data_IF_038656619811
#
_entry.id   IF_038656619811
#
_cell.length_a   1.000
_cell.length_b   1.000
_cell.length_c   1.000
_cell.angle_alpha   90.00
_cell.angle_beta   90.00
_cell.angle_gamma   90.00
#
_symmetry.space_group_name_H-M   'P 1'
#
loop_
_entity.id
_entity.type
_entity.pdbx_description
1 polymer ?
#
# COMPACT_ATOMS: atom_id res chain seq x y z
N UNK A 1 66.74 21.29 21.67
CA UNK A 1 66.74 21.81 20.74
C UNK A 1 66.40 20.89 19.63
N UNK A 2 64.89 20.69 19.89
CA UNK A 2 64.63 19.91 18.61
C UNK A 2 63.33 20.33 17.88
N UNK A 3 63.84 20.04 16.68
CA UNK A 3 63.22 20.69 15.27
C UNK A 3 62.20 19.28 14.98
N UNK A 4 61.13 18.68 15.04
CA UNK A 4 60.64 17.84 14.45
C UNK A 4 59.13 18.08 14.00
N UNK A 5 59.27 18.55 12.45
CA UNK A 5 57.97 19.46 11.52
C UNK A 5 56.98 18.04 11.68
N UNK A 6 55.94 18.74 11.56
CA UNK A 6 54.70 17.96 11.43
C UNK A 6 54.59 18.29 9.97
N UNK A 7 53.92 17.03 9.76
CA UNK A 7 53.80 17.20 7.96
C UNK A 7 51.94 17.25 7.67
N UNK A 8 51.50 18.64 7.03
CA UNK A 8 50.86 19.51 6.76
C UNK A 8 50.22 18.42 5.54
N UNK A 9 49.38 17.29 5.54
CA UNK A 9 48.40 16.90 4.54
C UNK A 9 47.20 18.01 4.00
N UNK A 10 47.78 18.39 2.60
CA UNK A 10 46.77 19.71 2.11
C UNK A 10 45.68 18.40 1.69
N UNK A 11 44.28 18.19 1.49
CA UNK A 11 43.00 17.54 1.07
C UNK A 11 43.14 18.63 0.07
N UNK A 12 43.12 18.89 -0.97
CA UNK A 12 42.56 19.94 -2.10
C UNK A 12 40.98 19.14 -2.88
N UNK A 13 40.01 19.21 -2.09
CA UNK A 13 38.76 18.93 -2.37
C UNK A 13 38.59 19.51 -3.99
N UNK A 14 38.48 18.98 -4.88
CA UNK A 14 38.20 19.13 -6.19
C UNK A 14 36.57 19.03 -6.51
N UNK A 15 36.38 20.46 -6.15
CA UNK A 15 34.80 20.75 -6.49
C UNK A 15 34.26 20.64 -8.12
N UNK A 16 33.72 19.56 -8.68
CA UNK A 16 33.61 19.37 -9.93
C UNK A 16 32.81 18.12 -9.97
N UNK A 17 31.58 18.09 -9.81
CA UNK A 17 30.63 17.45 -10.21
C UNK A 17 29.03 17.75 -10.20
N UNK A 18 28.38 18.58 -10.73
CA UNK A 18 27.02 19.69 -10.45
C UNK A 18 26.25 17.96 -11.53
N UNK A 19 25.77 16.90 -10.65
CA UNK A 19 25.04 16.41 -11.10
C UNK A 19 23.87 16.94 -11.81
N UNK A 20 24.02 16.84 -12.83
CA UNK A 20 22.21 17.56 -13.45
C UNK A 20 21.10 16.31 -12.83
N UNK A 21 20.19 17.51 -12.21
CA UNK A 21 19.28 16.52 -11.92
C UNK A 21 18.25 16.62 -13.44
N UNK A 22 17.86 15.54 -13.46
CA UNK A 22 16.81 16.08 -14.79
C UNK A 22 15.32 17.28 -13.99
N UNK A 23 15.40 18.13 -15.25
CA UNK A 23 14.10 19.22 -14.72
C UNK A 23 12.88 18.71 -15.08
N UNK A 24 12.32 18.16 -13.57
CA UNK A 24 10.75 18.12 -13.55
C UNK A 24 10.41 18.89 -14.67
N UNK A 25 9.65 18.64 -16.00
CA UNK A 25 9.09 19.34 -16.49
C UNK A 25 7.85 20.08 -15.56
N UNK A 26 7.56 21.56 -16.04
CA UNK A 26 6.48 22.14 -15.15
C UNK A 26 5.40 21.52 -15.25
N UNK A 27 4.74 21.14 -16.58
CA UNK A 27 3.60 20.49 -16.33
C UNK A 27 3.33 19.15 -15.07
N UNK A 28 4.47 18.52 -14.80
CA UNK A 28 4.18 16.97 -13.87
C UNK A 28 4.92 17.91 -12.74
N UNK A 29 4.72 18.89 -12.71
CA UNK A 29 4.74 19.40 -11.19
C UNK A 29 3.66 20.21 -10.70
N UNK A 30 3.09 20.88 -11.91
CA UNK A 30 1.48 21.41 -11.72
C UNK A 30 0.67 20.14 -11.17
N UNK A 31 0.55 19.65 -12.35
CA UNK A 31 -0.36 18.15 -11.80
C UNK A 31 -0.33 17.48 -10.64
N UNK A 32 1.07 17.16 -10.13
CA UNK A 32 1.19 17.36 -8.76
C UNK A 32 0.59 17.62 -7.46
N UNK A 33 0.83 19.09 -7.53
CA UNK A 33 0.20 20.28 -6.90
C UNK A 33 -0.90 20.11 -7.34
N UNK A 34 -2.06 20.06 -7.84
CA UNK A 34 -3.20 19.55 -8.15
C UNK A 34 -3.67 18.56 -7.43
N UNK A 35 -3.09 17.44 -7.45
CA UNK A 35 -3.39 16.35 -7.01
C UNK A 35 -2.93 16.49 -5.06
N UNK A 36 -2.43 16.78 -4.57
CA UNK A 36 -2.14 17.86 -3.58
C UNK A 36 -3.07 18.05 -3.12
N UNK A 37 -3.50 18.94 -3.21
CA UNK A 37 -4.70 19.88 -3.16
C UNK A 37 -5.84 19.37 -3.45
N UNK A 38 -6.34 18.77 -4.39
CA UNK A 38 -7.40 17.75 -4.43
C UNK A 38 -7.46 16.89 -3.01
N UNK A 39 -6.72 16.33 -2.52
CA UNK A 39 -6.73 15.27 -1.31
C UNK A 39 -6.56 16.47 0.00
N UNK A 40 -5.98 17.05 0.14
CA UNK A 40 -6.35 17.72 0.74
C UNK A 40 -7.32 18.86 1.05
N UNK A 41 -7.86 19.13 -0.28
CA UNK A 41 -9.79 19.62 -0.24
C UNK A 41 -10.35 18.70 0.34
N UNK A 42 -10.30 17.30 -0.37
CA UNK A 42 -11.29 16.35 0.40
C UNK A 42 -10.49 16.17 1.74
N UNK A 43 -9.83 16.44 2.64
CA UNK A 43 -9.29 16.11 3.55
C UNK A 43 -9.94 17.03 5.18
N UNK A 44 -10.32 18.45 4.01
CA UNK A 44 -9.98 19.91 4.59
C UNK A 44 -11.82 20.02 4.81
N UNK A 45 -12.53 19.62 3.83
CA UNK A 45 -14.33 19.23 3.78
C UNK A 45 -14.60 18.39 4.56
N UNK A 46 -14.01 17.43 4.64
CA UNK A 46 -14.45 16.11 5.45
C UNK A 46 -14.31 16.20 7.20
N UNK A 47 -13.06 17.10 7.51
CA UNK A 47 -12.68 17.67 8.85
C UNK A 47 -13.87 18.80 9.13
N UNK A 48 -14.30 19.49 8.18
CA UNK A 48 -15.06 21.42 8.11
C UNK A 48 -16.22 20.44 8.74
N UNK A 49 -17.35 19.02 7.68
CA UNK A 49 -18.14 18.64 8.18
C UNK A 49 -18.50 17.80 9.46
N UNK A 50 -17.13 17.31 10.15
CA UNK A 50 -17.02 16.24 10.90
C UNK A 50 -16.94 16.87 12.53
N UNK A 51 -16.11 18.30 12.38
CA UNK A 51 -15.71 19.00 13.57
C UNK A 51 -17.14 19.60 13.83
N UNK A 52 -18.02 20.26 13.15
CA UNK A 52 -19.35 20.66 13.36
C UNK A 52 -20.22 19.42 14.38
N UNK A 53 -19.70 18.06 14.21
CA UNK A 53 -20.41 16.95 14.62
C UNK A 53 -19.82 17.19 15.98
N UNK A 54 -18.66 16.80 16.37
CA UNK A 54 -17.76 16.58 17.14
C UNK A 54 -17.39 18.10 18.23
N UNK A 55 -17.39 18.74 17.96
CA UNK A 55 -18.03 19.94 19.26
C UNK A 55 -19.22 20.11 20.02
N UNK A 56 -20.55 19.24 19.52
CA UNK A 56 -21.32 19.47 20.26
C UNK A 56 -21.11 17.61 21.46
N UNK A 57 -20.62 16.74 21.36
CA UNK A 57 -20.12 16.03 22.25
C UNK A 57 -19.23 15.69 22.91
N UNK A 58 -18.19 16.54 22.66
CA UNK A 58 -17.32 16.50 23.90
C UNK A 58 -17.83 17.57 25.09
N UNK A 59 -19.06 18.03 25.30
CA UNK A 59 -19.53 18.57 26.42
C UNK A 59 -20.27 17.15 27.25
N UNK A 60 -20.15 15.99 26.82
CA UNK A 60 -20.86 14.82 27.44
C UNK A 60 -19.86 13.83 27.84
N UNK A 61 -18.83 13.91 27.57
CA UNK A 61 -17.91 12.47 27.95
C UNK A 61 -16.82 12.79 28.93
N UNK A 62 -16.69 13.95 29.42
CA UNK A 62 -15.89 14.06 31.05
C UNK A 62 -16.39 13.47 31.97
N UNK A 63 -16.94 12.17 31.62
CA UNK A 63 -16.83 11.30 33.50
C UNK A 63 -17.00 9.52 32.90
N UNK A 64 -16.44 8.49 33.76
CA UNK A 64 -16.34 7.01 33.60
C UNK A 64 -15.40 6.09 32.63
N UNK A 65 -14.43 5.42 33.44
CA UNK A 65 -13.41 4.73 32.90
C UNK A 65 -13.95 3.45 32.08
N UNK A 66 -12.58 3.02 31.88
CA UNK A 66 -12.72 1.80 30.95
C UNK A 66 -13.27 0.78 31.63
N UNK A 67 -14.68 0.77 30.88
CA UNK A 67 -15.26 -0.11 30.32
C UNK A 67 -15.43 -0.25 29.10
N UNK A 68 -14.53 -1.59 28.42
CA UNK A 68 -14.73 -1.84 26.72
C UNK A 68 -16.16 -1.24 26.33
N UNK A 69 -16.38 -0.37 26.03
CA UNK A 69 -17.43 1.13 25.36
C UNK A 69 -17.81 0.11 24.24
N UNK A 70 -18.76 -0.81 23.76
CA UNK A 70 -19.03 -1.53 23.01
C UNK A 70 -19.61 0.20 21.67
N UNK A 71 -18.39 0.18 20.80
CA UNK A 71 -18.61 1.28 20.26
C UNK A 71 -19.28 1.41 19.40
N UNK A 72 -20.02 2.71 19.04
CA UNK A 72 -21.05 3.06 18.16
C UNK A 72 -21.50 2.56 17.03
N UNK A 73 -20.73 1.51 16.51
CA UNK A 73 -20.20 0.78 15.26
C UNK A 73 -20.44 -0.42 15.14
N UNK A 74 -21.21 -1.06 16.35
CA UNK A 74 -21.26 -2.48 16.24
C UNK A 74 -22.28 -3.16 15.45
N UNK A 75 -23.71 -2.26 15.57
CA UNK A 75 -24.26 -2.36 14.07
C UNK A 75 -24.17 -1.64 12.82
N UNK A 76 -23.14 -1.64 12.48
CA UNK A 76 -23.61 -0.89 10.94
C UNK A 76 -22.93 -1.79 9.97
N UNK A 77 -23.69 -1.71 9.34
CA UNK A 77 -23.64 -2.27 7.29
C UNK A 77 -22.62 -2.02 6.92
N UNK A 78 -21.48 -2.85 6.56
CA UNK A 78 -20.35 -1.91 5.94
C UNK A 78 -20.57 -2.58 3.98
N UNK A 79 -19.92 -1.49 3.17
CA UNK A 79 -20.33 -1.75 1.56
C UNK A 79 -19.07 -1.07 0.87
N UNK A 80 -18.92 -1.99 0.64
CA UNK A 80 -17.86 -1.20 -0.55
C UNK A 80 -18.32 -0.56 -2.03
N UNK A 81 -17.94 0.51 -2.26
CA UNK A 81 -18.88 1.33 -3.01
C UNK A 81 -17.63 1.75 -4.53
N UNK A 82 -17.76 1.08 -5.52
CA UNK A 82 -16.58 1.61 -6.68
C UNK A 82 -16.25 3.06 -6.99
N UNK A 83 -15.19 3.33 -6.65
CA UNK A 83 -14.28 4.63 -7.02
C UNK A 83 -14.69 5.26 -8.57
N UNK A 84 -15.46 5.92 -8.93
CA UNK A 84 -15.40 6.22 -10.09
C UNK A 84 -13.72 6.56 -10.76
N UNK A 85 -12.81 7.48 -10.01
CA UNK A 85 -12.02 8.30 -10.24
C UNK A 85 -11.19 6.84 -10.06
N UNK A 86 -11.44 5.85 -9.31
CA UNK A 86 -10.51 4.53 -9.54
C UNK A 86 -9.48 4.01 -10.85
N UNK A 87 -10.51 4.37 -12.20
CA UNK A 87 -9.91 4.26 -13.61
C UNK A 87 -8.47 4.94 -13.95
N UNK A 88 -8.48 6.39 -13.20
CA UNK A 88 -7.20 7.03 -13.52
C UNK A 88 -6.51 6.26 -12.76
N UNK A 89 -6.42 6.17 -11.52
CA UNK A 89 -5.69 5.44 -10.49
C UNK A 89 -5.20 3.58 -11.62
N UNK A 90 -5.89 3.42 -11.68
CA UNK A 90 -6.02 1.96 -12.66
C UNK A 90 -4.67 2.34 -13.81
N UNK A 91 -5.21 3.28 -14.41
CA UNK A 91 -4.48 3.63 -15.73
C UNK A 91 -2.84 4.32 -15.62
N UNK A 92 -2.97 4.91 -14.11
CA UNK A 92 -1.50 5.25 -13.82
C UNK A 92 -0.80 4.18 -13.36
N UNK A 93 -1.72 3.06 -12.95
CA UNK A 93 -0.75 1.84 -12.41
C UNK A 93 -0.35 1.15 -13.30
N UNK A 94 -1.04 1.12 -14.42
CA UNK A 94 -0.58 0.01 -15.81
C UNK A 94 0.14 1.18 -17.36
N UNK A 95 0.05 2.17 -16.80
CA UNK A 95 0.45 3.15 -18.40
C UNK A 95 2.01 3.03 -18.20
N UNK A 96 2.26 3.60 -16.61
CA UNK A 96 3.99 3.80 -16.73
C UNK A 96 4.83 2.63 -16.30
N UNK A 97 5.63 2.38 -17.75
CA UNK A 97 6.62 2.19 -17.84
C UNK A 97 7.53 2.41 -17.21
N UNK A 98 7.88 3.20 -15.91
CA UNK A 98 8.93 3.80 -15.83
C UNK A 98 9.11 4.09 -14.24
N UNK A 99 9.92 3.41 -13.76
CA UNK A 99 10.64 3.58 -12.43
C UNK A 99 10.78 4.94 -11.68
N UNK A 100 10.65 5.78 -12.29
CA UNK A 100 10.28 7.50 -12.18
C UNK A 100 9.11 7.87 -11.23
N UNK A 101 8.11 7.16 -11.71
CA UNK A 101 6.94 7.35 -10.29
C UNK A 101 7.45 6.84 -9.09
N UNK A 102 7.52 5.69 -9.07
CA UNK A 102 7.36 5.04 -7.77
C UNK A 102 8.53 5.56 -6.84
N UNK A 103 9.60 6.35 -7.70
CA UNK A 103 10.66 7.32 -6.77
C UNK A 103 10.06 7.79 -6.08
N UNK A 104 9.06 8.79 -6.45
CA UNK A 104 8.21 9.90 -6.01
C UNK A 104 7.39 9.47 -4.07
N UNK A 105 7.23 7.78 -4.47
CA UNK A 105 5.91 7.41 -3.21
C UNK A 105 7.18 6.79 -2.61
N UNK A 106 8.86 6.85 -2.66
CA UNK A 106 9.89 6.23 -1.94
C UNK A 106 9.80 4.67 -1.77
N UNK A 107 9.01 4.27 -2.86
CA UNK A 107 8.94 2.82 -3.28
C UNK A 107 9.62 2.21 -3.73
N UNK A 108 9.99 3.04 -4.71
CA UNK A 108 10.64 2.05 -6.14
C UNK A 108 11.31 1.20 -5.98
N UNK A 109 12.49 1.20 -4.79
CA UNK A 109 13.35 0.22 -4.15
C UNK A 109 12.36 -1.28 -3.56
N UNK A 110 11.26 -1.02 -3.60
CA UNK A 110 10.07 -1.89 -3.22
C UNK A 110 9.52 -2.59 -4.58
N UNK A 111 9.66 -1.98 -5.52
CA UNK A 111 8.77 -2.20 -6.16
C UNK A 111 10.05 -2.14 -7.75
N UNK A 112 10.80 -3.25 -7.51
CA UNK A 112 11.82 -3.35 -8.68
C UNK A 112 11.20 -2.88 -10.20
N UNK A 113 12.28 -3.44 -10.56
CA UNK A 113 12.00 -2.72 -12.20
C UNK A 113 10.88 -3.89 -13.10
N UNK A 114 9.85 -3.57 -14.09
CA UNK A 114 8.96 -4.08 -14.55
C UNK A 114 9.97 -5.16 -15.50
N UNK A 115 9.86 -6.08 -15.23
CA UNK A 115 10.62 -7.30 -16.49
C UNK A 115 9.46 -7.10 -17.85
N UNK A 116 10.18 -6.72 -19.22
CA UNK A 116 9.53 -6.91 -20.21
C UNK A 116 8.98 -8.15 -20.14
N UNK A 117 7.71 -8.40 -21.10
CA UNK A 117 7.20 -9.65 -21.11
C UNK A 117 8.57 -10.41 -22.17
N UNK A 118 8.83 -9.63 -23.41
CA UNK A 118 9.64 -10.07 -24.35
C UNK A 118 11.29 -10.58 -23.86
N UNK A 119 11.56 -10.16 -22.16
CA UNK A 119 12.47 -10.39 -21.66
C UNK A 119 12.40 -11.62 -20.63
N UNK A 120 10.95 -12.37 -20.46
CA UNK A 120 10.52 -12.85 -19.88
C UNK A 120 10.63 -14.47 -21.22
N UNK A 121 10.21 -14.24 -22.22
CA UNK A 121 9.83 -15.41 -23.25
C UNK A 121 11.53 -15.20 -23.99
N UNK A 122 12.17 -14.64 -23.94
CA UNK A 122 13.36 -14.80 -24.62
C UNK A 122 14.58 -15.49 -23.54
N UNK A 123 13.87 -15.28 -22.24
CA UNK A 123 14.92 -15.99 -21.35
C UNK A 123 15.32 -17.27 -21.31
N UNK A 124 15.85 -18.46 -20.92
CA UNK A 124 16.19 -19.22 -21.13
C UNK A 124 15.33 -20.13 -20.10
N UNK A 125 14.75 -21.16 -20.12
CA UNK A 125 14.55 -21.70 -18.87
C UNK A 125 14.88 -21.95 -17.57
N UNK A 126 16.30 -22.61 -18.01
CA UNK A 126 16.93 -22.29 -17.16
C UNK A 126 17.46 -21.08 -16.35
N UNK A 127 17.16 -19.98 -16.86
CA UNK A 127 17.73 -18.24 -16.60
C UNK A 127 16.22 -18.13 -15.68
N UNK A 128 15.32 -18.80 -15.61
CA UNK A 128 14.55 -18.75 -14.25
C UNK A 128 15.02 -19.16 -13.37
N UNK A 129 15.63 -18.34 -11.90
CA UNK A 129 16.20 -18.85 -10.86
C UNK A 129 15.51 -20.01 -10.14
N UNK A 130 16.19 -21.19 -10.34
CA UNK A 130 15.82 -22.16 -9.91
C UNK A 130 15.69 -22.64 -8.14
N UNK A 131 14.24 -21.91 -7.71
CA UNK A 131 13.89 -21.86 -6.53
C UNK A 131 15.06 -20.15 -5.78
N UNK A 132 14.77 -19.57 -4.70
CA UNK A 132 15.19 -18.75 -4.26
C UNK A 132 15.78 -19.55 -3.07
N UNK A 133 16.97 -19.83 -3.18
CA UNK A 133 18.04 -20.45 -2.43
C UNK A 133 18.56 -19.18 -1.56
N UNK A 134 17.66 -19.29 -0.08
CA UNK A 134 17.91 -18.17 0.82
C UNK A 134 18.89 -17.40 1.44
N UNK A 135 19.82 -17.69 0.35
CA UNK A 135 21.10 -16.23 0.60
C UNK A 135 21.46 -15.25 -0.24
N UNK A 136 20.16 -15.51 -0.98
CA UNK A 136 20.83 -14.25 -1.82
C UNK A 136 20.33 -13.20 -1.10
N UNK A 137 20.96 -12.58 -0.30
CA UNK A 137 20.71 -10.79 0.35
C UNK A 137 19.93 -9.38 -0.71
N UNK A 138 20.21 -9.67 -1.86
CA UNK A 138 19.17 -8.67 -2.79
C UNK A 138 17.94 -9.67 -3.59
N UNK A 139 17.23 -10.41 -3.12
CA UNK A 139 16.05 -11.16 -3.35
C UNK A 139 15.15 -9.78 -2.85
N UNK A 140 15.13 -8.99 -3.85
CA UNK A 140 13.95 -8.14 -3.77
C UNK A 140 12.46 -8.74 -3.43
N UNK A 141 11.22 -8.47 -3.14
CA UNK A 141 10.44 -8.77 -3.33
C UNK A 141 9.58 -8.04 -4.92
N UNK A 142 9.51 -8.78 -5.79
CA UNK A 142 8.98 -8.17 -7.07
C UNK A 142 7.63 -8.19 -7.73
N UNK A 143 6.66 -7.45 -7.00
CA UNK A 143 5.13 -6.89 -7.12
C UNK A 143 5.25 -7.21 -8.72
N UNK A 144 6.07 -6.74 -9.60
CA UNK A 144 5.93 -6.04 -10.92
C UNK A 144 6.36 -7.58 -12.06
N UNK A 145 6.17 -8.82 -11.43
CA UNK A 145 6.83 -9.80 -12.15
C UNK A 145 5.35 -10.18 -12.98
N UNK A 146 4.04 -9.69 -12.83
CA UNK A 146 3.47 -10.21 -13.55
C UNK A 146 2.49 -9.51 -14.17
N UNK A 147 1.52 -9.33 -15.15
CA UNK A 147 0.50 -8.56 -16.04
C UNK A 147 -0.50 -8.22 -15.23
N UNK A 148 -0.69 -7.15 -14.70
CA UNK A 148 -1.96 -6.67 -13.63
C UNK A 148 -3.08 -6.77 -14.99
N UNK A 149 -4.42 -7.63 -14.21
CA UNK A 149 -5.90 -8.17 -15.02
C UNK A 149 -6.79 -7.24 -14.81
N UNK A 150 -6.85 -6.21 -13.70
CA UNK A 150 -7.89 -5.71 -12.88
C UNK A 150 -6.93 -4.69 -11.79
N UNK A 151 -7.48 -3.29 -11.67
CA UNK A 151 -7.11 -2.69 -10.55
C UNK A 151 -8.41 -1.95 -10.24
N UNK A 152 -9.11 -2.24 -9.21
CA UNK A 152 -10.26 -1.92 -8.76
C UNK A 152 -10.36 -0.88 -7.10
N UNK A 153 -10.47 0.22 -7.37
CA UNK A 153 -10.60 1.02 -6.04
C UNK A 153 -12.07 1.10 -5.36
N UNK A 154 -11.95 1.13 -4.43
CA UNK A 154 -13.26 0.97 -3.30
C UNK A 154 -13.45 1.85 -2.20
N UNK A 155 -14.12 2.84 -2.33
CA UNK A 155 -14.71 3.72 -1.16
C UNK A 155 -15.40 2.70 0.13
N UNK A 156 -14.78 2.44 1.32
CA UNK A 156 -15.50 2.08 2.43
C UNK A 156 -16.84 2.81 2.86
N UNK A 157 -18.32 2.55 3.08
CA UNK A 157 -18.84 3.02 3.27
C UNK A 157 -19.89 2.82 4.56
N UNK A 158 -19.98 3.46 5.21
CA UNK A 158 -20.74 2.22 6.67
C UNK A 158 -21.90 3.18 6.55
N UNK A 159 -23.19 1.93 7.26
CA UNK A 159 -24.48 2.68 7.17
C UNK A 159 -25.02 1.77 8.40
N UNK A 160 -25.17 3.14 9.33
CA UNK A 160 -25.86 3.00 10.77
C UNK A 160 -27.08 2.52 10.83
N UNK A 161 -27.13 1.48 11.29
CA UNK A 161 -28.92 0.69 10.97
C UNK A 161 -30.00 1.48 12.20
N UNK A 162 -29.41 2.25 13.32
CA UNK A 162 -30.56 2.74 14.39
C UNK A 162 -30.81 4.18 13.18
N UNK A 163 -29.97 4.58 12.59
CA UNK A 163 -30.31 6.23 11.88
C UNK A 163 -30.32 6.03 10.37
N UNK A 164 -30.20 4.99 9.81
CA UNK A 164 -30.40 4.90 8.75
C UNK A 164 -29.93 5.73 7.63
N UNK A 165 -27.94 6.18 8.35
CA UNK A 165 -27.05 6.95 8.10
C UNK A 165 -25.88 6.57 7.36
N UNK A 166 -25.52 6.79 6.18
CA UNK A 166 -24.35 6.25 5.67
C UNK A 166 -23.34 7.46 5.71
N UNK A 167 -22.13 7.14 6.05
CA UNK A 167 -20.35 7.37 6.06
C UNK A 167 -19.42 6.94 5.77
N UNK A 168 -19.03 7.34 5.07
CA UNK A 168 -17.36 7.19 4.52
C UNK A 168 -16.69 6.88 5.66
N UNK A 169 -15.74 5.48 5.58
CA UNK A 169 -14.81 5.49 6.55
C UNK A 169 -13.64 5.16 6.25
N UNK A 170 -12.95 5.01 4.73
CA UNK A 170 -11.98 4.78 4.55
C UNK A 170 -11.84 4.28 3.20
N UNK A 171 -10.84 3.51 2.14
CA UNK A 171 -10.64 2.73 1.42
C UNK A 171 -10.10 1.83 0.80
N UNK A 172 -10.16 1.12 -0.30
CA UNK A 172 -9.48 -0.01 -0.42
C UNK A 172 -8.68 -0.22 -1.79
N UNK A 173 -7.72 -0.77 -1.67
CA UNK A 173 -7.67 -1.19 -3.52
C UNK A 173 -7.12 -2.59 -3.55
N UNK A 174 -7.94 -3.28 -4.42
CA UNK A 174 -7.85 -4.31 -4.88
C UNK A 174 -7.23 -4.33 -6.78
N UNK A 175 -6.26 -5.54 -6.64
CA UNK A 175 -5.68 -5.85 -7.64
C UNK A 175 -5.28 -7.21 -8.04
N UNK A 176 -5.85 -7.21 -9.13
CA UNK A 176 -5.83 -8.87 -9.89
C UNK A 176 -4.49 -9.06 -10.72
N UNK A 177 -3.51 -9.57 -10.35
CA UNK A 177 -2.16 -10.03 -11.34
C UNK A 177 -2.20 -11.52 -11.80
N UNK A 178 -1.79 -11.43 -13.03
CA UNK A 178 -1.24 -12.52 -13.82
C UNK A 178 -0.25 -13.28 -13.44
N UNK A 179 0.29 -13.73 -12.76
CA UNK A 179 1.80 -13.58 -11.98
C UNK A 179 2.42 -14.81 -13.11
N UNK A 180 3.55 -15.03 -13.99
CA UNK A 180 3.90 -15.82 -13.95
C UNK A 180 4.77 -17.24 -13.14
N UNK A 181 5.26 -16.44 -12.56
CA UNK A 181 5.77 -17.38 -11.07
C UNK A 181 5.98 -16.61 -9.91
N UNK A 182 4.59 -16.49 -9.07
CA UNK A 182 4.40 -16.83 -7.15
C UNK A 182 5.64 -18.13 -6.83
N UNK A 183 6.44 -17.78 -6.60
CA UNK A 183 7.02 -19.14 -5.94
C UNK A 183 6.44 -19.67 -4.66
N UNK A 184 5.14 -18.87 -4.05
CA UNK A 184 4.68 -19.92 -3.32
C UNK A 184 3.29 -20.40 -3.61
N UNK A 185 2.82 -19.96 -4.88
CA UNK A 185 1.46 -20.69 -5.74
C UNK A 185 1.41 -21.89 -6.68
N UNK A 186 2.80 -22.28 -7.19
CA UNK A 186 3.73 -23.69 -7.60
C UNK A 186 3.02 -23.89 -8.82
N UNK A 187 2.30 -22.96 -9.34
CA UNK A 187 1.09 -22.68 -10.20
C UNK A 187 1.38 -21.53 -11.50
N UNK A 188 2.05 -22.25 -12.36
CA UNK A 188 2.47 -20.79 -13.37
C UNK A 188 0.97 -20.64 -14.33
N UNK A 189 0.78 -19.21 -14.54
CA UNK A 189 -0.17 -18.36 -15.35
C UNK A 189 -1.45 -18.66 -14.29
N UNK A 190 -1.46 -18.63 -12.96
CA UNK A 190 -2.87 -18.05 -12.28
C UNK A 190 -2.28 -16.69 -12.17
N UNK A 191 -4.00 -16.32 -11.93
CA UNK A 191 -4.34 -14.64 -11.05
C UNK A 191 -4.15 -15.04 -9.28
N UNK A 192 -3.79 -14.04 -9.14
CA UNK A 192 -3.22 -13.69 -7.63
C UNK A 192 -3.93 -11.88 -6.78
N UNK A 193 -4.34 -12.51 -6.16
CA UNK A 193 -5.41 -10.77 -5.70
C UNK A 193 -3.90 -10.06 -5.03
N UNK A 194 -4.30 -8.80 -4.80
CA UNK A 194 -3.54 -8.09 -3.81
C UNK A 194 -4.33 -7.06 -3.04
N UNK A 195 -4.27 -6.62 -1.93
CA UNK A 195 -4.66 -5.76 -1.51
C UNK A 195 -3.44 -4.42 -1.75
N UNK A 196 -3.81 -3.56 -2.38
CA UNK A 196 -2.32 -2.74 -2.24
C UNK A 196 -2.28 -1.73 -1.19
N UNK A 197 -3.57 -0.86 -1.25
CA UNK A 197 -3.33 0.31 0.05
C UNK A 197 -4.80 -0.42 0.85
N UNK A 198 -4.73 0.25 1.73
CA UNK A 198 -5.94 0.11 2.82
C UNK A 198 -5.83 1.28 4.05
N UNK A 199 -7.08 2.32 3.94
CA UNK A 199 -6.95 3.15 4.60
C UNK A 199 -8.47 3.26 5.59
N UNK A 200 -8.38 3.74 6.59
CA UNK A 200 -9.12 3.78 7.80
C UNK A 200 -9.13 5.07 8.38
N UNK A 201 -10.29 5.99 8.30
CA UNK A 201 -9.92 7.28 9.17
C UNK A 201 -9.68 7.29 10.38
N UNK A 202 -9.40 8.22 10.99
CA UNK A 202 -9.06 8.02 13.07
C UNK A 202 -10.01 7.35 12.98
N UNK A 203 -10.96 8.11 13.22
CA UNK A 203 -12.39 8.57 14.23
C UNK A 203 -13.06 6.80 13.78
N UNK A 204 -12.72 6.35 13.10
CA UNK A 204 -13.26 4.78 13.23
C UNK A 204 -12.11 3.54 13.36
N UNK A 205 -11.20 3.85 13.57
CA UNK A 205 -10.12 2.75 13.68
C UNK A 205 -10.02 2.46 15.00
N UNK A 206 -10.27 0.86 15.21
CA UNK A 206 -10.49 -0.10 16.29
C UNK A 206 -12.00 -0.32 16.65
N UNK A 207 -13.02 0.08 15.85
CA UNK A 207 -14.42 -0.41 15.72
C UNK A 207 -14.67 -1.69 14.86
N UNK A 208 -13.67 -2.07 14.45
CA UNK A 208 -14.32 -3.72 13.62
C UNK A 208 -14.31 -3.19 12.09
N UNK A 209 -14.60 -2.03 12.00
CA UNK A 209 -14.95 -1.40 10.64
C UNK A 209 -13.95 -2.12 9.40
N UNK A 210 -12.45 -1.51 10.22
CA UNK A 210 -11.71 -2.02 9.37
C UNK A 210 -11.77 -3.78 8.33
N UNK A 211 -12.22 -4.43 9.50
CA UNK A 211 -11.92 -5.62 9.51
C UNK A 211 -13.24 -6.19 8.43
N UNK A 212 -14.02 -5.56 8.80
CA UNK A 212 -15.57 -5.86 7.71
C UNK A 212 -15.12 -5.37 6.60
N UNK A 213 -14.45 -3.97 6.45
CA UNK A 213 -13.87 -3.58 4.82
C UNK A 213 -12.96 -4.55 4.11
N UNK A 214 -12.02 -4.66 4.83
CA UNK A 214 -11.21 -5.98 3.85
C UNK A 214 -11.95 -7.49 3.77
N UNK A 215 -13.01 -7.94 4.82
CA UNK A 215 -13.74 -9.13 4.54
C UNK A 215 -14.36 -8.89 3.04
N UNK A 216 -15.08 -7.77 3.24
CA UNK A 216 -15.84 -7.35 1.72
C UNK A 216 -14.76 -7.24 0.63
N UNK A 217 -13.50 -6.59 0.64
CA UNK A 217 -12.50 -7.25 -0.52
C UNK A 217 -12.24 -8.44 -0.92
N UNK A 218 -12.23 -9.20 0.00
CA UNK A 218 -11.52 -10.63 0.15
C UNK A 218 -12.71 -11.35 -0.75
N UNK A 219 -13.90 -11.16 -0.53
CA UNK A 219 -15.28 -11.88 -1.40
C UNK A 219 -15.36 -11.15 -2.68
N UNK A 220 -14.73 -9.60 -2.87
CA UNK A 220 -15.19 -9.64 -3.97
C UNK A 220 -13.82 -10.06 -4.99
N UNK A 221 -12.62 -10.46 -4.19
CA UNK A 221 -11.56 -10.95 -4.77
C UNK A 221 -11.59 -12.40 -5.08
N UNK A 222 -12.47 -13.01 -3.84
CA UNK A 222 -12.69 -14.54 -4.62
C UNK A 222 -13.15 -15.04 -5.90
N UNK A 223 -13.57 -13.96 -6.53
CA UNK A 223 -14.33 -14.08 -7.84
C UNK A 223 -13.51 -14.12 -8.95
N UNK A 224 -12.16 -13.81 -8.68
CA UNK A 224 -11.20 -14.11 -9.71
C UNK A 224 -9.96 -14.48 -9.36
N UNK A 225 -9.81 -15.13 -8.01
CA UNK A 225 -8.03 -15.36 -7.51
C UNK A 225 -8.52 -16.24 -6.17
N UNK A 226 -7.52 -17.52 -6.13
CA UNK A 226 -8.08 -18.53 -4.77
C UNK A 226 -7.07 -17.71 -4.19
N UNK A 227 -5.48 -16.79 -3.87
CA UNK A 227 -5.06 -16.41 -3.24
C UNK A 227 -4.95 -14.77 -3.05
N UNK A 228 -4.89 -14.16 -2.06
CA UNK A 228 -4.78 -12.79 -2.21
C UNK A 228 -3.32 -12.44 -0.98
N UNK A 229 -2.49 -11.87 -1.49
CA UNK A 229 -1.38 -11.10 -1.09
C UNK A 229 -1.59 -9.63 -0.15
N UNK A 230 -0.84 -9.22 0.61
CA UNK A 230 -0.27 -7.62 0.84
C UNK A 230 0.90 -7.63 1.64
N UNK A 231 1.69 -6.32 2.16
CA UNK A 231 2.78 -5.82 2.60
C UNK A 231 2.16 -4.89 3.61
N UNK A 232 2.58 -5.31 4.60
CA UNK A 232 2.91 -4.64 6.33
C UNK A 232 4.18 -4.14 6.57
N UNK A 233 4.25 -2.48 6.77
CA UNK A 233 5.17 -2.33 8.06
C UNK A 233 5.55 -3.38 9.01
N UNK A 234 6.93 -4.00 9.11
CA UNK A 234 7.30 -4.58 10.26
C UNK A 234 6.80 -3.54 11.54
N UNK A 235 6.66 -2.86 11.56
CA UNK A 235 6.58 -1.58 12.98
C UNK A 235 4.99 -1.40 12.86
N UNK A 236 4.34 -1.91 12.02
CA UNK A 236 2.99 -1.66 12.09
C UNK A 236 2.33 -2.81 12.53
N UNK A 237 2.34 -3.24 13.59
CA UNK A 237 1.35 -4.47 14.20
C UNK A 237 0.24 -4.23 14.49
N UNK A 238 -0.43 -3.12 14.39
CA UNK A 238 -1.96 -2.79 14.46
C UNK A 238 -2.40 -2.85 13.13
N UNK A 239 -1.88 -2.76 12.20
CA UNK A 239 -2.08 -3.52 10.37
C UNK A 239 -1.74 -4.82 10.58
N UNK A 240 -0.40 -5.37 10.94
CA UNK A 240 -0.47 -6.91 10.89
C UNK A 240 -1.94 -7.51 11.46
N UNK A 241 -2.04 -7.34 13.40
CA UNK A 241 -3.01 -7.98 13.65
C UNK A 241 -4.28 -7.40 13.33
N UNK A 242 -4.58 -6.63 12.48
CA UNK A 242 -5.94 -6.40 11.66
C UNK A 242 -6.10 -7.53 10.90
N UNK A 243 -4.48 -7.51 9.90
CA UNK A 243 -4.89 -8.52 8.52
C UNK A 243 -4.79 -9.93 9.07
N UNK A 244 -4.40 -10.32 10.27
CA UNK A 244 -4.55 -11.67 11.00
C UNK A 244 -5.86 -12.10 11.19
N UNK A 245 -6.64 -10.92 11.43
CA UNK A 245 -8.45 -11.31 11.84
C UNK A 245 -8.83 -11.60 10.84
N UNK A 246 -8.65 -11.00 9.63
CA UNK A 246 -9.19 -11.30 8.30
C UNK A 246 -8.54 -12.71 7.63
N UNK A 247 -8.14 -13.34 8.43
CA UNK A 247 -7.50 -14.93 7.79
C UNK A 247 -6.27 -14.82 6.96
N UNK A 248 -5.70 -13.59 7.03
CA UNK A 248 -4.13 -13.32 6.57
C UNK A 248 -2.96 -14.49 7.78
N UNK A 249 -2.31 -15.12 6.89
CA UNK A 249 -0.93 -15.82 7.49
C UNK A 249 0.12 -14.86 7.22
N UNK A 250 0.95 -14.67 8.33
CA UNK A 250 2.53 -14.03 7.54
C UNK A 250 3.08 -15.04 6.99
N UNK A 251 3.67 -14.32 6.26
CA UNK A 251 4.61 -16.06 5.38
C UNK A 251 6.21 -15.74 5.41
N UNK A 252 6.91 -14.26 5.48
CA UNK A 252 8.12 -14.25 5.31
C UNK A 252 8.07 -11.96 5.80
N UNK A 253 9.19 -12.28 6.54
CA UNK A 253 10.00 -10.93 5.82
C UNK A 253 10.58 -10.34 4.47
N UNK A 254 10.44 -9.19 4.40
CA UNK A 254 10.45 -8.99 3.09
C UNK A 254 11.16 -7.29 2.85
N UNK A 255 12.27 -6.88 1.76
CA UNK A 255 12.60 -5.76 2.02
C UNK A 255 14.10 -5.53 2.74
N UNK A 256 14.60 -4.36 2.27
CA UNK A 256 16.18 -3.61 2.88
C UNK A 256 15.63 -4.24 4.54
N UNK A 257 16.37 -4.65 5.62
CA UNK A 257 16.35 -4.88 6.66
C UNK A 257 15.13 -5.26 7.56
N UNK A 258 14.26 -6.28 6.61
CA UNK A 258 12.91 -6.80 6.79
C UNK A 258 11.98 -5.60 7.17
N UNK A 259 12.23 -4.89 6.77
CA UNK A 259 11.08 -3.11 6.63
C UNK A 259 9.82 -3.70 6.61
N UNK A 260 9.75 -4.66 6.05
CA UNK A 260 8.03 -5.54 5.80
C UNK A 260 7.64 -6.88 6.44
N UNK A 261 6.32 -7.48 6.06
CA UNK A 261 5.87 -8.52 6.60
C UNK A 261 4.91 -8.84 5.36
N UNK A 262 5.15 -9.98 4.62
CA UNK A 262 4.58 -10.57 3.10
C UNK A 262 3.49 -11.15 4.37
N UNK A 263 1.92 -11.03 3.87
CA UNK A 263 0.98 -11.86 4.23
C UNK A 263 0.16 -12.48 3.50
N UNK A 264 -0.38 -13.19 3.31
CA UNK A 264 -1.42 -14.31 2.56
C UNK A 264 -2.68 -14.78 3.22
N UNK A 265 -3.70 -14.62 2.38
CA UNK A 265 -4.64 -15.25 2.40
C UNK A 265 -5.33 -16.28 1.35
N UNK A 266 -5.59 -17.33 1.87
CA UNK A 266 -6.41 -18.46 1.22
C UNK A 266 -7.62 -18.23 0.78
N UNK A 267 -8.47 -18.13 -0.43
CA UNK A 267 -10.23 -18.36 -0.39
C UNK A 267 -10.02 -19.31 -0.99
N UNK A 268 -10.90 -20.04 0.15
CA UNK A 268 -11.57 -21.25 -0.17
C UNK A 268 -12.90 -21.53 -0.94
#
# INVERSE_FOLDING_TARGET
>A
MFKNKIPTYFFEASLSSTRNMPELSWPILVALVLMALSQLFVIYKFTRENGKAAQSKKDQENKVGSKTKEGPYKNCEVKLVPDKDGKTFCEWLIAEKESNALKYLDAHEMYGNPILLEKIQKAPEENYPKRFSGDDEKSMFYFRRGTIQSCDRFNAVGKNNDTNKEFYFGHIECIVVKSPHMEYCNETNKNVGWIFAVYCAPDYRGTGLSVAMIGQSLEYLRRFVKCVYLIVLSENDRGFHCYQKCGFVHLNYVGVNDKYRLMRCLLN
#
